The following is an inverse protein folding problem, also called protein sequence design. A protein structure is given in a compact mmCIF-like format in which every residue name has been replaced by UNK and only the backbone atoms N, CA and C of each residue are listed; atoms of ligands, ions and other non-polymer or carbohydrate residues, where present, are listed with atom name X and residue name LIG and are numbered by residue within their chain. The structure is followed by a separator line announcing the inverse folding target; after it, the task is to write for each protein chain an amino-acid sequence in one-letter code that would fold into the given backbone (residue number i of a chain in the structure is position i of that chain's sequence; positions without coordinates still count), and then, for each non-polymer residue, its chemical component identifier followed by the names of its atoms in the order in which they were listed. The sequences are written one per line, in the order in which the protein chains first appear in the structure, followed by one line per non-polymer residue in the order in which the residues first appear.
data_IF_197380281933
#
_entry.id   IF_197380281933
#
_cell.length_a   1.000
_cell.length_b   1.000
_cell.length_c   1.000
_cell.angle_alpha   90.00
_cell.angle_beta   90.00
_cell.angle_gamma   90.00
#
_symmetry.space_group_name_H-M   'P 1'
#
loop_
_entity.id
_entity.type
_entity.pdbx_description
1 polymer ?
#
# COMPACT_ATOMS: atom_id res chain seq x y z
N UNK A 1 -37.64 -3.88 -1.65
CA UNK A 1 -36.20 -4.78 -2.35
C UNK A 1 -35.46 -4.61 -2.16
N UNK A 2 -34.46 -5.24 -1.84
CA UNK A 2 -33.29 -5.32 -0.56
C UNK A 2 -31.96 -4.97 -1.24
N UNK A 3 -31.50 -3.76 -1.17
CA UNK A 3 -30.38 -3.33 -1.64
C UNK A 3 -28.88 -4.21 -0.73
N UNK A 4 -28.71 -5.12 -1.73
CA UNK A 4 -27.86 -6.03 -1.18
C UNK A 4 -26.23 -5.14 -1.33
N UNK A 5 -26.20 -4.69 -0.76
CA UNK A 5 -24.77 -4.07 -0.35
C UNK A 5 -23.44 -4.89 -0.65
N UNK A 6 -22.75 -5.16 -1.25
CA UNK A 6 -21.60 -5.91 -1.58
C UNK A 6 -20.39 -5.98 -0.55
N UNK A 7 -20.23 -7.16 0.09
CA UNK A 7 -19.09 -7.38 0.92
C UNK A 7 -17.89 -7.37 0.39
N UNK A 8 -17.78 -6.88 -0.74
CA UNK A 8 -16.46 -6.63 -1.06
C UNK A 8 -16.06 -5.56 -1.06
N UNK A 9 -16.47 -4.34 -0.34
CA UNK A 9 -16.21 -2.87 -0.32
C UNK A 9 -15.70 -2.76 1.33
N UNK A 10 -15.87 -3.75 2.37
CA UNK A 10 -15.19 -3.98 3.58
C UNK A 10 -13.64 -4.62 3.43
N UNK A 11 -14.15 -5.60 2.41
CA UNK A 11 -12.08 -6.22 2.17
C UNK A 11 -11.10 -5.19 1.79
N UNK A 12 -11.94 -4.10 1.40
CA UNK A 12 -10.48 -3.32 0.89
C UNK A 12 -10.38 -2.05 2.14
N UNK A 13 -11.40 -1.90 2.35
CA UNK A 13 -11.06 -0.96 4.06
C UNK A 13 -10.34 -1.45 4.64
N UNK A 14 -10.32 -2.72 5.23
CA UNK A 14 -9.04 -3.75 5.99
C UNK A 14 -7.69 -3.00 5.40
N UNK A 15 -7.52 -3.73 4.22
CA UNK A 15 -6.39 -3.50 3.26
C UNK A 15 -5.54 -1.96 3.75
N UNK A 16 -6.89 -0.58 3.33
CA UNK A 16 -6.34 0.59 3.95
C UNK A 16 -6.01 0.82 5.14
N UNK A 17 -6.45 0.31 5.75
CA UNK A 17 -6.39 0.76 7.43
C UNK A 17 -4.67 0.07 7.96
N UNK A 18 -4.05 -0.21 6.86
CA UNK A 18 -2.45 -1.05 7.21
C UNK A 18 -2.05 0.72 7.46
N UNK A 19 -2.32 1.47 7.39
CA UNK A 19 -1.85 2.79 7.58
C UNK A 19 -1.30 2.81 8.62
N UNK A 20 -2.21 2.30 10.07
CA UNK A 20 -1.97 2.05 11.15
C UNK A 20 -0.88 1.69 11.69
N UNK A 21 -0.45 0.48 10.86
CA UNK A 21 0.76 -0.48 11.30
C UNK A 21 1.96 0.44 11.07
N UNK A 22 2.12 1.71 9.71
CA UNK A 22 3.32 2.69 9.77
C UNK A 22 3.22 3.73 11.10
N UNK A 23 1.81 4.28 11.62
CA UNK A 23 2.15 4.63 12.42
C UNK A 23 2.05 4.34 13.82
N UNK A 24 1.97 3.24 13.74
CA UNK A 24 2.49 2.62 15.30
C UNK A 24 3.79 1.97 15.14
N UNK A 25 5.04 2.22 14.25
CA UNK A 25 6.04 1.56 14.34
C UNK A 25 6.90 3.22 14.62
N UNK A 26 6.26 4.65 13.85
CA UNK A 26 7.34 5.57 14.36
C UNK A 26 6.83 6.13 15.61
N UNK A 27 8.15 6.47 16.51
CA UNK A 27 8.19 7.18 17.39
C UNK A 27 7.90 8.82 17.12
N UNK A 28 7.39 9.23 16.15
CA UNK A 28 7.45 10.36 15.66
C UNK A 28 6.27 11.34 15.82
N UNK A 29 5.40 10.59 16.70
CA UNK A 29 3.88 11.34 17.41
C UNK A 29 2.80 11.82 16.18
N UNK A 30 1.90 12.04 17.06
CA UNK A 30 0.46 12.43 15.83
C UNK A 30 1.02 13.82 14.48
N UNK A 31 1.77 14.12 15.19
CA UNK A 31 1.97 15.27 14.08
C UNK A 31 2.83 15.11 13.03
N UNK A 32 3.44 14.18 13.05
CA UNK A 32 4.83 13.95 12.21
C UNK A 32 3.81 13.79 10.45
N UNK A 33 4.76 14.98 9.58
CA UNK A 33 4.30 15.04 8.23
C UNK A 33 4.83 14.16 7.60
N UNK A 34 4.47 12.70 7.33
CA UNK A 34 4.91 11.53 6.99
C UNK A 34 5.48 12.10 5.47
N UNK A 35 6.68 11.85 5.01
CA UNK A 35 7.72 12.26 3.89
C UNK A 35 7.52 11.13 2.72
N UNK A 36 7.73 10.82 1.64
CA UNK A 36 8.16 9.95 1.13
C UNK A 36 8.70 9.03 1.05
N UNK A 37 9.88 9.26 2.35
CA UNK A 37 11.36 8.94 2.50
C UNK A 37 11.20 8.55 3.54
N UNK A 38 10.46 8.53 4.63
CA UNK A 38 9.57 7.94 5.71
C UNK A 38 8.88 6.28 5.37
N UNK A 39 7.97 6.53 4.53
CA UNK A 39 7.04 6.10 3.66
C UNK A 39 8.21 4.55 2.98
N UNK A 40 8.80 5.37 2.13
CA UNK A 40 9.16 3.76 1.68
C UNK A 40 10.06 3.15 2.22
N UNK A 41 11.02 3.48 3.02
CA UNK A 41 11.45 2.17 3.49
C UNK A 41 10.75 1.40 4.59
N UNK A 42 9.52 2.31 5.02
CA UNK A 42 8.96 1.35 5.96
C UNK A 42 8.21 0.40 4.97
N UNK A 43 7.50 0.37 4.08
CA UNK A 43 6.76 0.24 3.09
C UNK A 43 7.77 -1.14 2.60
N UNK A 44 8.92 -0.88 2.19
CA UNK A 44 10.06 -1.93 1.71
C UNK A 44 10.13 -3.02 3.03
N UNK A 45 10.05 -2.51 4.09
CA UNK A 45 10.37 -2.89 5.66
C UNK A 45 9.10 -4.46 5.66
N UNK A 46 7.92 -3.91 5.38
CA UNK A 46 6.64 -4.71 5.30
C UNK A 46 6.55 -5.46 4.47
N UNK A 47 6.57 -5.10 2.82
CA UNK A 47 6.66 -5.58 1.90
C UNK A 47 7.62 -7.11 2.20
N UNK A 48 9.01 -6.67 2.45
CA UNK A 48 9.55 -8.06 2.93
C UNK A 48 8.92 -9.09 3.58
N UNK A 49 8.79 -8.65 4.91
CA UNK A 49 8.47 -9.26 6.28
C UNK A 49 6.74 -10.05 5.69
N UNK A 50 5.79 -9.39 5.50
CA UNK A 50 4.66 -9.87 4.99
C UNK A 50 4.67 -11.02 4.05
N UNK A 51 5.85 -11.64 3.36
CA UNK A 51 6.42 -12.42 2.47
C UNK A 51 4.87 -12.39 1.51
N UNK A 52 4.33 -11.80 0.86
CA UNK A 52 3.08 -11.71 0.42
C UNK A 52 3.82 -12.50 -1.02
N UNK A 53 2.73 -12.79 -1.02
CA UNK A 53 2.73 -14.24 -2.54
C UNK A 53 2.79 -13.31 -3.89
N UNK A 54 2.89 -13.71 -5.19
CA UNK A 54 2.40 -12.92 -5.87
C UNK A 54 2.25 -11.12 -5.95
N UNK A 55 2.82 -10.67 -4.83
CA UNK A 55 3.01 -9.62 -5.00
C UNK A 55 2.23 -8.28 -6.29
N UNK A 56 3.43 -9.24 -7.58
CA UNK A 56 3.32 -8.31 -8.41
C UNK A 56 2.23 -8.40 -8.86
N UNK A 57 1.15 -9.38 -8.96
CA UNK A 57 0.34 -9.83 -9.78
C UNK A 57 -1.03 -9.29 -9.06
N UNK A 58 -0.87 -9.11 -7.32
CA UNK A 58 -2.03 -8.23 -6.84
C UNK A 58 -1.59 -6.77 -7.09
N UNK A 59 -0.61 -5.81 -6.99
CA UNK A 59 -0.56 -4.74 -7.63
C UNK A 59 -0.76 -4.76 -8.63
N UNK A 60 -0.59 -4.96 -9.76
CA UNK A 60 -1.40 -5.31 -11.25
C UNK A 60 -2.84 -5.13 -11.11
N UNK A 61 -3.41 -6.06 -10.12
CA UNK A 61 -4.73 -6.21 -10.05
C UNK A 61 -5.38 -5.27 -9.36
N UNK A 62 -4.69 -4.70 -8.60
CA UNK A 62 -5.14 -3.23 -7.92
C UNK A 62 -5.28 -2.04 -9.24
N UNK A 63 -3.84 -2.04 -9.86
CA UNK A 63 -3.71 -0.54 -10.84
C UNK A 63 -5.04 -0.90 -11.71
N UNK A 64 -5.38 -2.16 -12.30
CA UNK A 64 -6.42 -2.35 -13.58
C UNK A 64 -7.75 -1.74 -12.73
N UNK A 65 -8.14 -2.19 -11.80
CA UNK A 65 -9.80 -1.86 -10.91
C UNK A 65 -9.79 -0.48 -9.79
N UNK A 66 -8.59 -0.68 -9.23
CA UNK A 66 -8.89 0.90 -8.63
C UNK A 66 -8.75 1.98 -9.63
N UNK A 67 -8.13 2.09 -10.70
CA UNK A 67 -8.49 3.35 -11.20
C UNK A 67 -8.85 4.19 -11.26
N UNK A 68 -10.79 4.85 -10.76
CA UNK A 68 -10.71 6.02 -10.17
C UNK A 68 -10.51 6.39 -9.21
N UNK A 69 -10.21 5.71 -7.71
CA UNK A 69 -10.19 6.03 -6.62
C UNK A 69 -8.06 6.26 -6.62
N UNK A 70 -7.78 5.89 -7.62
CA UNK A 70 -6.26 6.26 -7.93
C UNK A 70 -5.88 7.14 -8.84
N UNK A 71 -7.05 7.93 -9.89
CA UNK A 71 -6.83 9.27 -10.72
C UNK A 71 -7.67 9.96 -10.03
N UNK A 72 -8.20 9.96 -9.21
CA UNK A 72 -8.39 11.14 -8.15
C UNK A 72 -7.20 11.62 -6.75
N UNK A 73 -6.14 10.98 -7.12
CA UNK A 73 -5.16 11.36 -6.02
C UNK A 73 -4.97 11.66 -4.66
N UNK A 74 -4.62 11.91 -3.74
CA UNK A 74 -4.50 12.14 -2.15
C UNK A 74 -4.05 10.74 -1.86
N UNK A 75 -4.00 10.36 -0.70
CA UNK A 75 -3.12 9.54 0.36
C UNK A 75 -3.42 8.02 -0.24
N UNK A 76 -4.42 7.55 -0.70
CA UNK A 76 -4.35 6.33 -1.62
C UNK A 76 -3.51 5.83 -2.83
N UNK A 77 -3.80 7.08 -3.48
CA UNK A 77 -3.10 7.35 -4.69
C UNK A 77 -1.56 7.39 -4.35
N UNK A 78 -1.12 7.92 -3.47
CA UNK A 78 0.35 8.05 -2.52
C UNK A 78 0.83 6.96 -2.00
N UNK A 79 0.31 5.93 -1.40
CA UNK A 79 -0.06 4.82 -0.73
C UNK A 79 0.23 4.06 -1.33
N UNK A 80 -0.38 3.66 -2.81
CA UNK A 80 -0.48 2.99 -4.20
C UNK A 80 1.08 3.06 -4.79
N UNK A 81 1.54 4.37 -4.92
CA UNK A 81 2.73 4.63 -5.68
C UNK A 81 3.75 4.38 -4.61
N UNK A 82 3.88 4.20 -3.68
CA UNK A 82 4.86 4.17 -2.72
C UNK A 82 5.13 2.40 -2.53
N UNK A 83 3.78 1.64 -2.02
CA UNK A 83 3.72 0.40 -2.34
C UNK A 83 4.62 -0.21 -3.41
N UNK A 84 4.21 0.56 -5.09
CA UNK A 84 4.55 -0.05 -6.38
C UNK A 84 5.89 0.61 -6.54
N UNK A 85 6.42 1.35 -5.85
CA UNK A 85 8.13 1.75 -5.67
C UNK A 85 8.95 0.90 -4.58
N UNK A 86 7.85 0.50 -3.89
CA UNK A 86 9.18 -0.48 -2.79
C UNK A 86 9.11 -2.20 -3.04
N UNK A 87 7.89 -2.08 -4.04
CA UNK A 87 8.22 -3.51 -4.83
C UNK A 87 9.26 -3.85 -5.68
N UNK A 88 9.17 -2.56 -6.64
CA UNK A 88 10.26 -2.01 -7.59
C UNK A 88 11.57 -2.13 -7.09
N UNK A 89 12.00 -1.78 -6.01
CA UNK A 89 13.00 -1.48 -5.46
C UNK A 89 13.57 -2.85 -4.83
N UNK A 90 12.90 -3.46 -3.90
CA UNK A 90 13.23 -5.05 -3.41
C UNK A 90 13.35 -5.67 -5.20
N UNK A 91 12.88 -6.13 -5.70
CA UNK A 91 12.65 -7.03 -7.36
C UNK A 91 14.45 -6.60 -7.82
N UNK A 92 14.84 -5.05 -7.68
CA UNK A 92 15.90 -4.38 -8.15
C UNK A 92 17.29 -5.26 -7.66
N UNK A 93 16.96 -5.12 -6.16
CA UNK A 93 18.15 -5.90 -5.06
C UNK A 93 17.95 -6.93 -5.46
N UNK A 94 17.13 -7.91 -5.45
CA UNK A 94 16.99 -9.10 -5.45
C UNK A 94 17.78 -9.54 -7.08
N UNK A 95 18.12 -8.63 -8.09
CA UNK A 95 18.62 -8.99 -9.05
C UNK A 95 20.02 -8.77 -9.41
N UNK A 96 20.00 -7.93 -8.46
CA UNK A 96 21.42 -7.78 -8.67
C UNK A 96 22.15 -8.72 -8.11
N UNK A 97 23.53 -9.11 -9.08
CA UNK A 97 24.34 -10.50 -9.17
C UNK A 97 25.37 -10.38 -7.41
#
# INVERSE_FOLDING_TARGET
MASKTEPKKEKYSEFWRKQDCVSRFAEAGENHVWTTDDLLPAFMYVTVRAQLQHLGAEIRLIADFAAPQLRAGGQIALMFTTLKASYMQICKEKSLP
#
